data_IF_115303246195
#
_entry.id   IF_115303246195
#
_cell.length_a   1.000
_cell.length_b   1.000
_cell.length_c   1.000
_cell.angle_alpha   90.00
_cell.angle_beta   90.00
_cell.angle_gamma   90.00
#
_symmetry.space_group_name_H-M   'P 1'
#
loop_
_entity.id
_entity.type
_entity.pdbx_description
1 polymer ?
#
# COMPACT_ATOMS: atom_id res chain seq x y z
N UNK A 1 22.12 -39.57 45.72
CA UNK A 1 21.02 -39.34 44.60
C UNK A 1 20.75 -38.03 43.97
N UNK A 2 22.22 -37.22 43.70
CA UNK A 2 22.06 -35.61 43.53
C UNK A 2 23.39 -35.06 42.33
N UNK A 3 24.01 -35.93 42.19
CA UNK A 3 24.70 -35.83 40.65
C UNK A 3 24.13 -35.91 39.36
N UNK A 4 22.83 -36.45 39.31
CA UNK A 4 22.49 -36.78 37.91
C UNK A 4 21.56 -35.69 37.55
N UNK A 5 21.04 -34.26 38.50
CA UNK A 5 20.40 -33.46 38.27
C UNK A 5 20.78 -32.25 37.17
N UNK A 6 22.05 -32.51 37.72
CA UNK A 6 22.81 -31.30 36.78
C UNK A 6 23.17 -31.80 35.69
N UNK A 7 23.13 -32.57 34.87
CA UNK A 7 23.73 -33.33 33.53
C UNK A 7 22.94 -32.94 33.05
N UNK A 8 21.82 -32.87 33.28
CA UNK A 8 19.93 -32.80 32.29
C UNK A 8 20.28 -31.32 32.37
N UNK A 9 20.20 -30.45 32.47
CA UNK A 9 20.11 -28.56 32.63
C UNK A 9 20.95 -28.14 31.68
N UNK A 10 22.52 -28.95 31.34
CA UNK A 10 23.53 -28.68 30.73
C UNK A 10 23.10 -29.05 28.74
N UNK A 11 22.64 -30.58 28.62
CA UNK A 11 22.01 -30.73 27.31
C UNK A 11 20.86 -29.66 27.11
N UNK A 12 19.95 -29.74 27.41
CA UNK A 12 19.10 -28.64 27.37
C UNK A 12 19.42 -27.34 27.05
N UNK A 13 20.40 -26.50 27.47
CA UNK A 13 21.13 -24.80 26.91
C UNK A 13 22.40 -25.37 25.83
N UNK A 14 22.76 -26.40 25.44
CA UNK A 14 23.24 -26.59 24.20
C UNK A 14 22.53 -26.79 23.11
N UNK A 15 21.31 -27.71 23.22
CA UNK A 15 20.37 -27.67 21.89
C UNK A 15 19.48 -26.54 22.05
N UNK A 16 19.17 -25.49 22.77
CA UNK A 16 19.21 -24.15 21.87
C UNK A 16 19.44 -23.13 21.40
N UNK A 17 20.86 -23.61 21.18
CA UNK A 17 21.83 -22.47 20.20
C UNK A 17 22.01 -22.67 19.05
N UNK A 18 21.40 -24.63 18.91
CA UNK A 18 21.84 -24.20 18.00
C UNK A 18 21.01 -24.55 16.13
N UNK A 19 19.85 -24.01 16.66
CA UNK A 19 18.54 -23.98 15.71
C UNK A 19 18.44 -22.13 15.44
N UNK A 20 19.37 -21.73 15.33
CA UNK A 20 18.74 -19.79 15.25
C UNK A 20 19.83 -19.51 14.26
N UNK A 21 20.18 -20.32 13.90
CA UNK A 21 21.51 -20.04 12.51
C UNK A 21 21.39 -20.14 10.47
N UNK A 22 19.82 -20.63 10.59
CA UNK A 22 19.24 -20.80 8.92
C UNK A 22 18.22 -19.96 8.75
N UNK A 23 17.73 -18.76 8.30
CA UNK A 23 16.47 -18.35 8.23
C UNK A 23 17.21 -16.87 7.47
N UNK A 24 17.85 -16.60 7.13
CA UNK A 24 18.15 -14.84 6.61
C UNK A 24 17.91 -15.23 4.68
N UNK A 25 16.11 -15.31 4.36
CA UNK A 25 15.88 -15.32 3.18
C UNK A 25 15.92 -13.70 3.02
N UNK A 26 16.34 -13.55 2.33
CA UNK A 26 16.61 -12.18 1.51
C UNK A 26 15.36 -12.31 0.40
N UNK A 27 14.34 -11.39 1.08
CA UNK A 27 13.65 -10.66 0.27
C UNK A 27 13.93 -9.82 -0.96
N UNK A 28 14.46 -10.26 -2.46
CA UNK A 28 14.60 -9.45 -3.48
C UNK A 28 13.28 -8.76 -3.55
N UNK A 29 13.35 -7.62 -3.17
CA UNK A 29 12.49 -6.70 -3.98
C UNK A 29 12.17 -7.01 -5.81
N UNK A 30 10.75 -7.53 -5.65
CA UNK A 30 10.69 -7.80 -6.67
C UNK A 30 10.08 -6.34 -7.47
N UNK A 31 10.93 -5.75 -7.93
CA UNK A 31 10.31 -4.33 -8.21
C UNK A 31 9.34 -5.29 -9.85
N UNK A 32 8.19 -4.95 -9.65
CA UNK A 32 7.23 -5.90 -10.25
C UNK A 32 7.57 -4.87 -11.81
N UNK A 33 8.07 -5.55 -12.75
CA UNK A 33 7.64 -4.83 -13.77
C UNK A 33 6.25 -5.74 -14.34
N UNK A 34 5.65 -4.95 -14.23
CA UNK A 34 3.93 -4.68 -15.20
C UNK A 34 3.62 -5.03 -16.58
N UNK A 35 4.65 -5.79 -16.76
CA UNK A 35 4.43 -6.51 -18.32
C UNK A 35 3.05 -7.23 -19.04
N UNK A 36 2.11 -6.91 -18.41
CA UNK A 36 0.82 -7.24 -18.80
C UNK A 36 -0.17 -6.05 -19.28
N UNK A 37 -1.24 -6.04 -19.74
CA UNK A 37 -2.18 -4.87 -20.31
C UNK A 37 -2.82 -4.82 -19.46
N UNK A 38 -1.90 -3.52 -19.00
CA UNK A 38 -2.98 -2.79 -17.45
C UNK A 38 -1.87 -1.56 -17.24
N UNK A 39 -2.65 -0.25 -16.46
CA UNK A 39 -2.34 1.19 -15.91
C UNK A 39 -0.99 1.18 -15.97
N UNK A 40 -0.03 1.71 -16.25
CA UNK A 40 1.26 2.15 -15.39
C UNK A 40 0.50 2.92 -14.57
N UNK A 41 1.22 2.51 -12.89
CA UNK A 41 0.23 3.31 -11.65
C UNK A 41 1.64 3.52 -11.08
N UNK A 42 2.10 4.34 -10.36
CA UNK A 42 3.24 4.70 -9.43
C UNK A 42 2.54 4.80 -8.55
N UNK A 43 3.05 4.43 -6.93
CA UNK A 43 2.87 4.27 -5.61
C UNK A 43 3.91 4.74 -4.97
N UNK A 44 3.87 5.88 -4.06
CA UNK A 44 5.01 6.37 -3.39
C UNK A 44 4.63 5.87 -1.74
N UNK A 45 3.23 5.32 -1.35
CA UNK A 45 3.70 4.70 0.06
C UNK A 45 3.21 3.34 0.21
N UNK A 46 4.28 2.71 1.06
CA UNK A 46 3.82 1.55 1.97
C UNK A 46 4.15 0.47 1.11
N UNK A 47 4.50 -0.44 2.45
CA UNK A 47 4.24 -2.47 2.05
C UNK A 47 3.48 -2.85 2.21
N UNK A 48 2.15 -2.14 3.11
CA UNK A 48 1.06 -3.12 3.27
C UNK A 48 -0.34 -1.81 2.80
N UNK A 49 -0.58 -2.98 1.83
CA UNK A 49 -1.89 -1.94 0.82
C UNK A 49 -3.28 -2.38 1.97
N UNK A 50 -4.32 -1.25 1.88
CA UNK A 50 -5.74 -1.79 1.94
C UNK A 50 -6.47 -2.95 1.79
N UNK A 51 -5.74 -3.83 0.83
CA UNK A 51 -6.17 -5.21 0.03
C UNK A 51 -4.81 -5.08 -0.15
N UNK A 52 -5.01 -6.66 -0.91
CA UNK A 52 -4.31 -7.61 -2.08
C UNK A 52 -4.84 -6.48 -3.45
N UNK A 53 -3.85 -6.24 -4.18
CA UNK A 53 -3.71 -5.64 -5.59
C UNK A 53 -4.58 -5.99 -6.40
N UNK A 54 -5.05 -7.77 -6.83
CA UNK A 54 -5.82 -8.69 -7.38
C UNK A 54 -7.05 -8.07 -6.98
N UNK A 55 -7.31 -8.15 -5.65
CA UNK A 55 -8.73 -7.68 -4.68
C UNK A 55 -9.16 -6.36 -5.55
N UNK A 56 -8.06 -5.08 -5.00
CA UNK A 56 -8.41 -4.36 -5.85
C UNK A 56 -8.99 -3.79 -7.20
N UNK A 57 -8.13 -4.54 -7.65
CA UNK A 57 -8.35 -4.15 -9.28
C UNK A 57 -9.52 -4.94 -9.72
N UNK A 58 -10.87 -5.43 -9.15
CA UNK A 58 -11.66 -6.31 -9.33
C UNK A 58 -12.83 -5.61 -8.22
N UNK A 59 -12.40 -4.89 -7.73
CA UNK A 59 -13.90 -4.64 -6.54
C UNK A 59 -13.32 -3.31 -6.05
N UNK A 60 -12.53 -2.47 -6.48
CA UNK A 60 -12.25 -0.92 -5.82
C UNK A 60 -13.33 -0.24 -6.02
N UNK A 61 -14.64 -0.36 -7.00
CA UNK A 61 -15.71 0.22 -7.12
C UNK A 61 -16.32 -0.12 -6.10
N UNK A 62 -16.77 -1.05 -5.56
CA UNK A 62 -17.82 -1.75 -5.06
C UNK A 62 -17.00 -1.81 -3.59
N UNK A 63 -15.89 -2.09 -3.23
CA UNK A 63 -15.76 -0.86 -1.84
C UNK A 63 -15.57 0.68 -1.93
N UNK A 64 -15.64 1.62 -2.79
CA UNK A 64 -15.61 2.29 -2.48
C UNK A 64 -17.15 3.18 -1.97
N UNK A 65 -18.14 2.69 -3.09
CA UNK A 65 -19.16 2.80 -3.39
C UNK A 65 -19.72 2.11 -1.94
N UNK A 66 -19.76 1.01 -1.34
CA UNK A 66 -19.87 0.45 0.23
C UNK A 66 -19.91 1.47 1.30
N UNK A 67 -18.23 2.05 1.43
CA UNK A 67 -18.20 2.89 2.21
C UNK A 67 -18.67 4.14 1.95
N UNK A 68 -18.65 5.05 0.85
CA UNK A 68 -19.54 6.09 0.64
C UNK A 68 -21.42 5.70 1.30
N UNK A 69 -21.70 5.01 1.30
CA UNK A 69 -23.08 4.06 1.68
C UNK A 69 -23.04 4.46 2.64
N UNK A 70 -22.02 3.43 3.48
CA UNK A 70 -21.86 3.65 5.19
C UNK A 70 -21.63 5.25 5.56
N UNK A 71 -20.81 5.61 5.02
CA UNK A 71 -20.52 7.02 5.86
C UNK A 71 -21.59 7.97 5.67
N UNK A 72 -21.92 8.17 4.27
CA UNK A 72 -23.30 8.67 4.05
C UNK A 72 -24.23 8.50 4.90
N UNK A 73 -25.03 7.40 4.35
CA UNK A 73 -26.54 7.00 4.66
C UNK A 73 -26.63 6.35 6.47
N UNK A 74 -25.77 5.49 6.84
CA UNK A 74 -25.21 4.79 7.99
C UNK A 74 -24.24 5.88 9.02
N UNK A 75 -23.58 6.94 8.89
CA UNK A 75 -22.79 7.54 9.67
C UNK A 75 -21.66 7.12 9.95
N UNK A 76 -21.31 5.64 9.76
CA UNK A 76 -20.33 4.92 10.04
C UNK A 76 -18.88 4.89 9.19
N UNK A 77 -18.23 5.69 9.81
CA UNK A 77 -16.63 6.57 9.57
C UNK A 77 -15.77 5.63 9.55
N UNK A 78 -15.03 4.41 9.45
CA UNK A 78 -13.98 4.04 8.90
C UNK A 78 -12.76 3.92 8.35
N UNK A 79 -11.53 4.05 9.06
CA UNK A 79 -10.36 4.61 8.31
C UNK A 79 -10.01 3.82 6.70
N UNK A 80 -10.06 2.29 7.12
CA UNK A 80 -9.44 1.17 6.06
C UNK A 80 -9.49 1.49 4.80
N UNK A 81 -11.20 1.80 4.24
CA UNK A 81 -11.57 2.18 2.98
C UNK A 81 -12.06 3.38 2.84
N UNK A 82 -12.00 4.57 3.55
CA UNK A 82 -11.94 5.75 3.34
C UNK A 82 -11.53 6.31 2.54
N UNK A 83 -12.28 7.26 1.31
CA UNK A 83 -11.82 7.95 0.47
C UNK A 83 -10.59 9.11 0.97
N UNK A 84 -10.42 9.27 1.90
CA UNK A 84 -9.35 10.37 2.52
C UNK A 84 -8.16 9.10 2.64
N UNK A 85 -8.37 8.27 3.63
CA UNK A 85 -6.95 7.45 3.13
C UNK A 85 -6.73 6.90 2.05
N UNK A 86 -7.49 6.74 0.94
CA UNK A 86 -6.64 6.53 -0.82
C UNK A 86 -6.37 7.68 -0.93
N UNK A 87 -6.55 8.69 -0.74
CA UNK A 87 -6.11 10.37 -1.30
C UNK A 87 -5.01 9.85 -0.74
N UNK A 88 -5.14 10.03 1.10
CA UNK A 88 -3.86 10.52 1.54
C UNK A 88 -2.15 9.52 1.31
N UNK A 89 -2.57 8.11 0.52
CA UNK A 89 -1.84 7.19 0.56
C UNK A 89 -1.18 7.23 -1.36
N UNK A 90 -2.35 8.01 -2.19
CA UNK A 90 -1.84 7.75 -3.29
C UNK A 90 -1.72 8.96 -4.42
N UNK A 91 -2.08 10.32 -3.41
CA UNK A 91 -1.22 11.35 -3.78
C UNK A 91 0.33 11.13 -4.32
N UNK A 92 0.61 11.88 -5.46
CA UNK A 92 1.46 12.08 -5.56
C UNK A 92 2.68 13.33 -5.17
N UNK A 93 3.80 12.39 -4.36
CA UNK A 93 4.24 13.75 -3.60
C UNK A 93 4.45 14.68 -4.29
N UNK A 94 4.61 15.13 -5.53
CA UNK A 94 5.12 16.55 -6.02
C UNK A 94 3.97 17.43 -6.17
N UNK A 95 2.97 16.73 -6.96
CA UNK A 95 1.49 17.26 -7.06
C UNK A 95 0.69 17.67 -5.76
N UNK A 96 0.69 17.01 -4.64
CA UNK A 96 -0.02 16.92 -3.70
C UNK A 96 -1.50 15.87 -4.20
N UNK A 97 -1.98 15.65 -5.01
CA UNK A 97 -2.74 15.25 -5.96
C UNK A 97 -2.72 13.37 -6.40
N UNK A 98 -4.04 12.52 -6.23
CA UNK A 98 -4.60 11.69 -7.26
C UNK A 98 -4.31 11.87 -8.55
N UNK A 99 -4.33 13.13 -9.36
CA UNK A 99 -5.16 13.05 -10.44
C UNK A 99 -3.66 13.93 -11.01
N UNK A 100 -4.04 14.00 -12.58
CA UNK A 100 -2.72 14.62 -13.30
C UNK A 100 -2.21 13.67 -14.25
N UNK A 101 -0.82 13.80 -14.60
CA UNK A 101 -0.36 13.05 -15.65
C UNK A 101 0.39 11.93 -14.63
N UNK A 102 0.20 11.02 -14.65
CA UNK A 102 0.94 9.45 -13.71
C UNK A 102 0.25 9.54 -12.60
N UNK A 103 -0.99 10.22 -12.14
CA UNK A 103 -1.66 10.28 -10.69
C UNK A 103 -2.47 8.92 -10.89
N UNK A 104 -2.69 8.35 -9.59
CA UNK A 104 -2.84 7.40 -9.54
C UNK A 104 -4.40 7.10 -9.77
N UNK A 105 -5.67 7.50 -9.48
CA UNK A 105 -6.72 7.78 -9.94
C UNK A 105 -7.04 8.22 -11.55
N UNK A 106 -6.07 8.98 -11.99
CA UNK A 106 -5.97 9.49 -13.33
C UNK A 106 -5.35 8.13 -14.21
N UNK A 107 -4.32 7.43 -13.62
CA UNK A 107 -4.36 6.28 -14.59
C UNK A 107 -4.93 5.48 -15.07
N UNK A 108 -5.57 5.07 -13.42
CA UNK A 108 -6.80 4.01 -13.88
C UNK A 108 -8.12 4.20 -14.49
N UNK A 109 -8.00 5.70 -14.32
CA UNK A 109 -9.50 6.19 -15.05
C UNK A 109 -9.42 6.29 -16.53
N UNK A 110 -8.12 7.01 -16.53
CA UNK A 110 -7.81 7.08 -18.58
C UNK A 110 -7.76 4.94 -18.92
N UNK A 111 -6.88 4.59 -18.16
CA UNK A 111 -7.02 3.09 -18.62
C UNK A 111 -8.49 2.01 -19.28
N UNK A 112 -9.42 2.73 -17.96
CA UNK A 112 -10.56 2.08 -18.01
C UNK A 112 -11.72 3.20 -18.79
N UNK A 113 -11.23 3.73 -19.36
CA UNK A 113 -12.03 4.96 -20.34
C UNK A 113 -13.07 5.51 -19.08
N UNK A 114 -13.14 5.52 -18.15
CA UNK A 114 -14.55 6.73 -17.08
C UNK A 114 -13.87 7.62 -16.82
N UNK A 115 -15.17 8.36 -16.56
CA UNK A 115 -14.95 9.72 -16.17
C UNK A 115 -14.83 9.75 -14.04
N UNK A 116 -14.04 10.30 -13.53
CA UNK A 116 -13.85 10.74 -11.99
C UNK A 116 -14.70 11.73 -11.91
N UNK A 117 -15.88 12.16 -11.51
CA UNK A 117 -17.12 12.75 -11.11
C UNK A 117 -17.10 13.60 -9.69
N UNK A 118 -16.41 12.54 -8.68
CA UNK A 118 -16.70 12.85 -7.37
C UNK A 118 -15.50 14.21 -7.16
N UNK A 119 -14.51 14.54 -7.57
CA UNK A 119 -13.68 15.58 -7.42
C UNK A 119 -14.01 16.88 -8.30
N UNK A 120 -15.21 16.98 -8.74
CA UNK A 120 -15.75 18.30 -9.27
C UNK A 120 -16.02 19.19 -8.10
N UNK A 121 -16.49 18.83 -7.18
CA UNK A 121 -16.97 19.01 -5.77
C UNK A 121 -16.28 18.32 -4.56
N UNK A 122 -15.17 17.57 -4.44
CA UNK A 122 -14.59 17.36 -3.47
C UNK A 122 -12.82 17.60 -3.99
N UNK A 123 -12.19 17.30 -2.78
CA UNK A 123 -10.85 17.77 -2.89
C UNK A 123 -9.95 15.90 -3.77
N UNK A 124 -9.15 16.49 -4.47
CA UNK A 124 -8.33 15.80 -4.99
C UNK A 124 -7.12 15.73 -4.27
N UNK A 125 -6.46 15.96 -3.65
CA UNK A 125 -5.71 16.41 -2.70
C UNK A 125 -5.34 15.69 -1.41
N UNK A 126 -4.41 15.10 -1.15
CA UNK A 126 -4.05 14.75 0.05
C UNK A 126 -4.02 15.57 1.09
N UNK A 127 -4.40 15.50 2.49
CA UNK A 127 -3.96 16.39 3.78
C UNK A 127 -2.57 17.13 3.50
N UNK A 128 -2.39 17.83 4.25
CA UNK A 128 -1.30 18.73 4.71
C UNK A 128 -0.51 17.58 5.82
N UNK A 129 -0.84 17.45 6.11
CA UNK A 129 -0.14 16.20 7.17
C UNK A 129 0.18 14.78 6.56
N UNK A 130 -0.30 14.05 5.99
CA UNK A 130 -0.31 13.24 5.14
C UNK A 130 0.95 12.78 3.89
N UNK A 131 0.80 14.29 3.40
CA UNK A 131 1.72 14.54 2.08
C UNK A 131 3.12 15.33 2.37
N UNK A 132 3.38 15.39 3.84
CA UNK A 132 4.93 15.91 4.88
C UNK A 132 5.16 14.70 5.30
N UNK A 133 4.11 13.25 5.19
CA UNK A 133 4.95 11.93 5.65
C UNK A 133 4.86 11.16 4.65
N UNK A 134 5.10 11.79 3.21
CA UNK A 134 5.81 10.73 1.60
C UNK A 134 6.72 11.00 1.55
N UNK A 135 7.27 10.12 0.92
CA UNK A 135 8.88 10.07 0.84
C UNK A 135 9.13 10.79 -0.50
N UNK A 136 10.20 11.80 -0.74
CA UNK A 136 10.43 12.86 -1.98
C UNK A 136 10.51 12.03 -3.38
N UNK A 137 9.90 12.36 -4.00
CA UNK A 137 9.24 12.49 -4.92
C UNK A 137 10.81 11.26 -5.94
N UNK A 138 11.02 10.25 -6.36
CA UNK A 138 12.30 9.28 -7.01
C UNK A 138 12.21 10.39 -8.06
N UNK A 139 13.63 11.01 -8.66
CA UNK A 139 13.60 11.43 -9.75
C UNK A 139 13.29 10.31 -10.86
N UNK A 140 12.78 11.12 -11.77
CA UNK A 140 11.76 10.50 -12.93
C UNK A 140 12.89 9.77 -13.95
N UNK A 141 13.07 8.47 -13.76
CA UNK A 141 14.12 7.41 -14.54
C UNK A 141 12.93 7.03 -15.75
N UNK A 142 13.18 7.59 -16.50
CA UNK A 142 13.20 7.35 -17.93
C UNK A 142 12.38 7.73 -19.28
N UNK A 143 12.51 9.51 -18.80
CA UNK A 143 11.94 10.30 -19.66
C UNK A 143 13.23 9.95 -21.09
N UNK A 144 12.93 9.20 -21.92
CA UNK A 144 13.92 9.44 -23.41
C UNK A 144 13.32 10.09 -24.25
N UNK A 145 14.23 11.09 -24.61
CA UNK A 145 14.03 12.10 -25.79
C UNK A 145 13.07 12.18 -26.50
#
# INVERSE_FOLDING_TARGET
>A
MRRKTTIIAGVIAALAAGLFAVGMVRATDSAAKSGGPGPVVKIHRGEQCVEDTGYMRRNHMKVILHQRDKTMHQGIRTAKHSLKNCVDCHADPVTGSVLGQDGFCASCHEYASVKIDCFSCHTDKADKAALATLPPPKPATGVKP
#
